data_IF_766818607670
#
_entry.id   IF_766818607670
#
_cell.length_a   1.000
_cell.length_b   1.000
_cell.length_c   1.000
_cell.angle_alpha   90.00
_cell.angle_beta   90.00
_cell.angle_gamma   90.00
#
_symmetry.space_group_name_H-M   'P 1'
#
loop_
_entity.id
_entity.type
_entity.pdbx_description
1 polymer ?
#
# COMPACT_ATOMS: atom_id res chain seq x y z
N UNK A 1 10.01 26.71 12.85
CA UNK A 1 9.65 27.47 11.60
C UNK A 1 10.01 29.08 13.40
N UNK A 2 11.46 29.03 13.51
CA UNK A 2 11.98 29.85 14.11
C UNK A 2 13.09 30.26 14.12
N UNK A 3 13.43 30.56 12.99
CA UNK A 3 14.85 30.32 12.68
C UNK A 3 15.59 30.77 11.45
N UNK A 4 14.70 32.06 11.05
CA UNK A 4 14.95 33.06 10.02
C UNK A 4 14.73 34.32 10.52
N UNK A 5 14.82 34.85 11.87
CA UNK A 5 15.44 36.03 12.37
C UNK A 5 16.74 36.05 12.77
N UNK A 6 17.59 35.08 12.59
CA UNK A 6 18.92 35.51 12.93
C UNK A 6 19.72 36.10 11.64
N UNK A 7 19.14 36.82 10.63
CA UNK A 7 19.84 37.87 9.92
C UNK A 7 20.53 38.69 10.55
N UNK A 8 21.68 38.51 11.01
CA UNK A 8 23.19 39.20 10.84
C UNK A 8 23.50 40.52 11.14
N UNK A 9 22.97 40.73 12.63
CA UNK A 9 23.48 42.35 12.77
C UNK A 9 24.84 42.16 13.26
N UNK A 10 25.93 42.27 12.72
CA UNK A 10 27.11 42.19 13.26
C UNK A 10 27.56 42.70 14.66
N UNK A 11 28.29 42.18 15.22
CA UNK A 11 28.80 42.06 16.64
C UNK A 11 29.65 43.18 16.71
N UNK A 12 29.91 44.43 15.67
CA UNK A 12 29.77 45.17 16.35
C UNK A 12 29.35 46.86 16.98
N UNK A 13 28.26 46.60 16.81
CA UNK A 13 27.30 47.50 17.45
C UNK A 13 26.54 47.02 19.01
N UNK A 14 27.69 46.84 20.22
CA UNK A 14 27.62 47.06 21.36
C UNK A 14 26.88 48.35 22.05
N UNK A 15 25.89 48.84 21.55
CA UNK A 15 25.08 50.24 21.88
C UNK A 15 25.57 50.48 23.35
N UNK A 16 26.95 51.34 24.42
CA UNK A 16 27.02 51.86 24.92
C UNK A 16 26.16 52.77 25.90
N UNK A 17 24.86 52.42 25.18
CA UNK A 17 23.81 53.34 25.27
C UNK A 17 23.23 53.15 26.83
N UNK A 18 23.37 52.28 27.98
CA UNK A 18 23.32 51.98 29.52
C UNK A 18 23.61 52.44 30.25
N UNK A 19 25.14 53.05 30.30
CA UNK A 19 25.77 53.77 31.13
C UNK A 19 25.46 55.44 30.99
N UNK A 20 25.03 55.76 29.99
CA UNK A 20 24.58 57.45 29.54
C UNK A 20 22.87 57.38 29.87
N UNK A 21 22.49 56.61 29.73
CA UNK A 21 20.71 56.91 30.11
C UNK A 21 20.51 56.65 31.79
N UNK A 22 21.03 55.92 32.60
CA UNK A 22 20.79 55.63 34.03
C UNK A 22 21.30 56.84 34.71
N UNK A 23 22.65 57.77 34.26
CA UNK A 23 22.49 58.83 35.35
C UNK A 23 21.57 59.88 34.80
N UNK A 24 21.42 60.06 33.23
CA UNK A 24 20.48 60.80 33.12
C UNK A 24 19.09 60.55 33.63
N UNK A 25 18.40 59.13 33.64
CA UNK A 25 17.49 59.01 34.28
C UNK A 25 17.09 59.68 36.10
N UNK A 26 17.92 58.98 36.54
CA UNK A 26 18.29 60.01 38.28
C UNK A 26 18.32 61.15 37.90
N UNK A 27 18.80 62.23 37.44
CA UNK A 27 18.82 63.28 37.55
C UNK A 27 17.91 64.27 36.91
N UNK A 28 16.57 63.53 36.10
CA UNK A 28 15.50 64.12 35.62
C UNK A 28 14.57 63.72 37.04
N UNK A 29 14.84 62.64 37.74
CA UNK A 29 13.86 62.88 38.76
C UNK A 29 13.59 63.95 39.66
N UNK A 30 14.56 64.97 39.74
CA UNK A 30 14.47 66.18 40.30
C UNK A 30 13.86 67.19 39.55
N UNK A 31 13.32 67.24 38.39
CA UNK A 31 12.79 68.15 37.46
C UNK A 31 11.36 68.62 38.03
N UNK A 32 10.58 69.52 38.38
CA UNK A 32 9.20 69.77 38.52
C UNK A 32 9.17 71.41 37.98
N UNK A 33 8.10 71.24 37.07
CA UNK A 33 7.83 72.55 36.29
C UNK A 33 6.43 73.02 36.72
N UNK A 34 6.34 74.10 36.52
CA UNK A 34 4.86 75.21 36.68
C UNK A 34 3.59 74.42 35.88
N UNK A 35 4.33 73.80 34.67
CA UNK A 35 2.54 72.99 34.31
C UNK A 35 2.30 71.94 34.19
N UNK A 36 1.11 70.75 34.18
CA UNK A 36 1.26 70.00 34.81
C UNK A 36 1.12 69.27 32.78
N UNK A 37 0.94 69.78 31.79
CA UNK A 37 1.22 68.89 30.38
C UNK A 37 2.88 68.95 31.07
N UNK A 38 3.65 69.84 30.74
CA UNK A 38 5.20 69.32 31.10
C UNK A 38 5.59 68.56 32.10
N UNK A 39 5.07 68.44 33.29
CA UNK A 39 5.03 67.00 33.67
C UNK A 39 5.20 66.25 33.64
N UNK A 40 3.86 65.97 32.81
CA UNK A 40 3.56 64.64 32.05
C UNK A 40 4.06 64.31 31.19
N UNK A 41 4.76 64.97 30.19
CA UNK A 41 5.90 64.93 29.39
C UNK A 41 6.95 64.70 29.37
N UNK A 42 7.44 64.87 30.84
CA UNK A 42 8.54 64.26 31.50
C UNK A 42 8.64 63.07 32.26
N UNK A 43 7.64 62.71 32.52
CA UNK A 43 7.18 61.69 33.09
C UNK A 43 7.31 60.37 31.94
N UNK A 44 6.66 60.80 30.84
CA UNK A 44 6.39 59.65 29.75
C UNK A 44 8.10 59.56 29.63
N UNK A 45 8.56 60.69 28.85
CA UNK A 45 10.32 60.32 28.68
C UNK A 45 10.88 59.72 30.08
N UNK A 46 10.76 59.93 31.42
CA UNK A 46 11.51 58.70 32.35
C UNK A 46 11.27 57.72 32.17
N UNK A 47 9.82 56.92 31.98
CA UNK A 47 9.73 56.10 32.28
C UNK A 47 9.45 55.17 31.15
N UNK A 48 9.60 55.38 29.81
CA UNK A 48 10.31 54.55 28.60
C UNK A 48 11.96 54.62 28.47
N UNK A 49 12.43 55.43 29.40
CA UNK A 49 13.94 55.06 29.22
C UNK A 49 14.17 54.61 30.44
N UNK A 50 13.55 54.77 31.52
CA UNK A 50 13.83 53.17 32.55
C UNK A 50 13.45 52.26 31.98
N UNK A 51 12.14 51.93 31.27
CA UNK A 51 12.11 50.61 30.59
C UNK A 51 13.06 50.23 29.25
N UNK A 52 13.60 51.05 28.83
CA UNK A 52 14.64 50.78 27.82
C UNK A 52 15.81 50.37 28.42
N UNK A 53 16.01 51.27 29.91
CA UNK A 53 17.74 50.46 30.36
C UNK A 53 17.33 49.06 31.28
N UNK A 54 15.86 48.82 31.71
CA UNK A 54 15.87 47.65 32.11
C UNK A 54 15.40 46.34 31.50
N UNK A 55 15.00 46.60 30.02
CA UNK A 55 14.85 45.37 28.79
C UNK A 55 15.03 45.73 27.51
N UNK A 56 15.92 45.86 27.24
CA UNK A 56 16.78 46.75 26.08
C UNK A 56 16.72 45.53 24.83
N UNK A 57 16.83 44.52 25.12
CA UNK A 57 16.51 43.27 24.07
C UNK A 57 15.05 43.34 23.30
N UNK A 58 14.26 43.75 24.27
CA UNK A 58 12.54 43.46 23.91
C UNK A 58 12.55 44.76 23.16
N UNK A 59 12.64 45.71 23.80
CA UNK A 59 12.97 47.05 22.91
C UNK A 59 13.21 47.39 21.75
N UNK A 60 14.63 46.16 21.30
CA UNK A 60 15.19 46.17 20.04
C UNK A 60 14.22 45.35 19.08
N UNK A 61 13.95 44.39 19.44
CA UNK A 61 12.56 43.17 18.59
C UNK A 61 11.60 43.96 18.43
N UNK A 62 10.88 44.78 19.56
CA UNK A 62 9.26 45.12 18.76
C UNK A 62 9.07 46.98 18.72
N UNK A 63 10.76 47.73 18.53
CA UNK A 63 10.58 48.84 17.97
C UNK A 63 11.67 49.35 17.49
N UNK A 64 12.53 48.45 16.93
CA UNK A 64 13.81 48.14 15.97
C UNK A 64 13.86 49.53 15.08
N UNK A 65 13.27 50.25 14.22
CA UNK A 65 12.98 51.00 13.80
C UNK A 65 13.76 52.05 14.81
N UNK A 66 13.38 52.79 15.67
CA UNK A 66 13.22 53.78 16.51
C UNK A 66 14.30 53.55 17.02
N UNK A 67 14.63 52.36 17.33
CA UNK A 67 16.04 51.84 18.39
C UNK A 67 17.35 52.29 17.38
N UNK A 68 17.12 52.03 16.03
CA UNK A 68 18.33 52.22 15.57
C UNK A 68 19.49 53.13 15.33
N UNK A 69 18.81 54.59 15.35
CA UNK A 69 19.63 55.95 15.70
C UNK A 69 19.21 56.45 17.27
N UNK A 70 19.00 55.31 17.87
CA UNK A 70 18.78 56.16 19.29
C UNK A 70 19.72 56.73 20.14
N UNK A 71 20.98 56.33 20.11
CA UNK A 71 21.99 56.54 20.79
C UNK A 71 22.48 57.72 19.88
N UNK A 72 22.44 58.06 18.44
CA UNK A 72 22.95 59.25 18.23
C UNK A 72 21.87 60.73 18.35
N UNK A 73 20.43 60.18 18.72
CA UNK A 73 19.53 61.02 18.91
C UNK A 73 19.66 61.51 20.32
N UNK A 74 19.94 60.54 21.20
CA UNK A 74 20.34 61.03 23.04
C UNK A 74 21.13 61.70 23.01
N UNK A 75 22.46 61.63 22.43
CA UNK A 75 23.66 62.02 22.73
C UNK A 75 23.76 63.60 21.66
N UNK A 76 22.31 63.69 20.73
CA UNK A 76 21.81 65.41 20.84
C UNK A 76 21.28 65.95 21.92
N UNK A 77 20.49 65.58 22.56
CA UNK A 77 19.82 66.40 23.20
C UNK A 77 20.54 65.87 24.87
N UNK A 78 20.85 65.21 25.27
CA UNK A 78 21.14 64.61 26.39
C UNK A 78 21.94 66.08 27.40
N UNK A 79 23.48 65.93 26.79
CA UNK A 79 24.02 66.58 27.28
C UNK A 79 24.07 68.53 27.24
N UNK A 80 23.24 68.76 26.17
CA UNK A 80 22.22 69.84 26.57
C UNK A 80 21.22 70.28 27.85
N UNK A 81 20.94 69.47 28.69
CA UNK A 81 19.46 69.07 29.63
C UNK A 81 20.81 69.86 31.09
N UNK A 82 20.48 70.80 31.33
CA UNK A 82 21.71 71.14 32.56
C UNK A 82 20.85 70.61 33.73
N UNK A 83 20.91 69.63 34.44
CA UNK A 83 20.35 68.78 35.34
C UNK A 83 20.53 69.53 36.94
N UNK A 84 21.44 70.40 36.64
CA UNK A 84 21.98 71.18 38.12
C UNK A 84 20.86 72.74 38.04
N UNK A 85 20.36 72.80 36.88
CA UNK A 85 19.57 74.32 36.58
C UNK A 85 18.50 74.92 37.86
N UNK A 86 19.18 75.48 38.53
CA UNK A 86 17.84 76.41 39.28
C UNK A 86 16.88 76.69 38.94
N UNK A 87 17.02 76.77 37.08
CA UNK A 87 15.45 77.42 36.60
C UNK A 87 15.00 76.28 35.80
N UNK A 88 13.90 75.33 36.17
CA UNK A 88 13.94 74.31 35.62
C UNK A 88 13.15 74.80 34.63
N UNK A 89 12.39 75.67 33.97
CA UNK A 89 11.56 76.13 32.63
C UNK A 89 12.60 76.49 32.02
N UNK A 90 13.77 76.92 31.71
CA UNK A 90 14.81 76.74 30.47
C UNK A 90 14.89 75.38 30.00
N UNK A 91 14.44 74.24 31.07
CA UNK A 91 14.94 73.19 30.53
C UNK A 91 14.38 72.34 29.60
N UNK A 92 12.48 73.28 29.26
CA UNK A 92 11.04 72.55 28.45
C UNK A 92 11.61 72.44 27.66
N UNK A 93 11.86 72.76 26.84
CA UNK A 93 12.52 72.77 25.24
C UNK A 93 13.25 71.33 25.12
N UNK A 94 14.39 71.00 25.67
CA UNK A 94 15.03 69.92 25.80
C UNK A 94 14.14 68.54 26.31
N UNK A 95 12.89 68.52 26.81
CA UNK A 95 12.35 67.63 27.54
C UNK A 95 11.29 67.85 26.63
N UNK A 96 10.68 68.52 26.04
CA UNK A 96 9.81 68.18 24.07
C UNK A 96 10.76 67.39 23.39
N UNK A 97 11.61 67.72 23.07
CA UNK A 97 12.74 66.66 22.01
C UNK A 97 12.75 65.79 22.20
N UNK A 98 13.40 65.33 23.96
CA UNK A 98 13.06 64.12 24.22
C UNK A 98 12.11 62.99 23.87
N UNK A 99 10.74 63.80 24.16
CA UNK A 99 9.46 63.30 23.61
C UNK A 99 9.38 62.75 22.15
N UNK A 100 9.88 63.54 20.96
CA UNK A 100 10.18 63.40 19.90
C UNK A 100 11.11 62.07 19.79
N UNK A 101 12.21 61.71 20.65
CA UNK A 101 12.68 60.61 20.34
C UNK A 101 11.94 58.72 21.20
N UNK A 102 11.54 59.65 22.38
CA UNK A 102 10.84 58.22 23.01
C UNK A 102 9.59 57.97 22.38
N UNK A 103 8.68 58.88 22.16
CA UNK A 103 7.55 58.65 21.56
C UNK A 103 7.26 57.54 20.57
N UNK A 104 8.21 57.61 19.41
CA UNK A 104 8.18 56.93 18.26
C UNK A 104 8.77 55.59 18.75
N UNK A 105 9.35 55.15 20.33
CA UNK A 105 9.43 54.00 20.31
C UNK A 105 8.16 52.92 21.05
N UNK A 106 7.17 53.74 21.27
CA UNK A 106 5.98 53.59 22.36
C UNK A 106 5.40 53.03 20.97
N UNK A 107 4.99 53.68 20.44
CA UNK A 107 4.20 53.86 19.31
C UNK A 107 4.92 52.53 18.19
N UNK A 108 6.03 52.45 17.97
CA UNK A 108 6.28 51.36 16.73
C UNK A 108 6.09 49.67 17.84
N UNK A 109 6.56 50.05 19.52
CA UNK A 109 6.03 49.14 20.09
C UNK A 109 4.81 48.66 20.29
N UNK A 110 3.84 49.60 20.21
CA UNK A 110 2.58 49.07 20.24
C UNK A 110 1.67 48.49 18.60
N UNK A 111 2.31 48.94 17.32
CA UNK A 111 2.25 48.27 16.48
C UNK A 111 3.24 47.04 16.04
N UNK A 112 3.99 46.73 16.53
CA UNK A 112 4.20 45.44 16.43
C UNK A 112 4.60 44.47 17.47
N UNK A 113 4.16 44.90 18.40
CA UNK A 113 3.91 44.00 19.80
C UNK A 113 2.60 43.36 19.64
N UNK A 114 2.58 41.98 19.52
CA UNK A 114 0.84 41.05 19.11
C UNK A 114 0.00 40.65 20.63
N UNK A 115 0.48 41.61 21.81
CA UNK A 115 -0.19 41.87 22.58
C UNK A 115 -1.01 43.19 23.13
N UNK A 116 -2.29 43.93 23.64
CA UNK A 116 -2.46 45.13 24.39
C UNK A 116 -0.60 45.31 24.97
N UNK A 117 -0.51 46.68 24.56
CA UNK A 117 0.12 47.67 24.99
C UNK A 117 0.37 47.46 27.07
N UNK A 118 1.34 47.53 27.58
CA UNK A 118 0.80 47.87 29.01
C UNK A 118 0.33 48.98 29.42
N UNK A 119 -0.50 48.75 30.16
CA UNK A 119 -1.57 49.82 30.73
C UNK A 119 -1.42 51.48 31.01
N UNK A 120 0.35 51.14 31.16
CA UNK A 120 1.08 52.88 31.52
C UNK A 120 1.03 52.85 30.31
N UNK A 121 2.16 52.30 29.17
CA UNK A 121 2.49 53.08 27.80
C UNK A 121 1.05 53.70 26.90
N UNK A 122 0.12 52.41 27.21
CA UNK A 122 -1.21 53.01 26.63
C UNK A 122 -1.63 54.40 26.74
N UNK A 123 -1.59 54.56 28.54
CA UNK A 123 -2.03 56.08 28.85
C UNK A 123 -1.17 57.19 28.55
N UNK A 124 0.34 56.54 28.47
CA UNK A 124 1.14 57.72 27.72
C UNK A 124 0.84 57.86 26.36
N UNK A 125 0.62 57.12 25.66
CA UNK A 125 0.40 56.95 24.12
C UNK A 125 -0.48 57.87 23.94
N UNK A 126 -1.94 57.86 24.73
CA UNK A 126 -2.96 58.69 24.82
C UNK A 126 -2.92 59.82 25.23
N UNK A 127 -1.92 60.64 26.54
CA UNK A 127 -1.74 61.40 26.86
C UNK A 127 -0.73 62.29 25.50
N UNK A 128 -0.31 62.07 24.79
CA UNK A 128 0.31 62.43 23.57
C UNK A 128 -0.44 62.58 22.62
N UNK A 129 -1.33 62.14 22.00
CA UNK A 129 -2.48 62.05 20.76
C UNK A 129 -3.58 63.25 21.20
N UNK A 130 -3.71 63.02 22.76
CA UNK A 130 -5.11 63.98 23.32
C UNK A 130 -4.30 65.67 23.60
N UNK A 131 -3.23 65.50 23.67
CA UNK A 131 -1.96 66.87 24.01
C UNK A 131 -1.60 67.08 22.59
N UNK A 132 -1.60 66.96 21.62
CA UNK A 132 -0.42 67.20 20.36
C UNK A 132 -0.82 68.54 19.58
N UNK A 133 -1.79 69.00 19.81
CA UNK A 133 -1.77 70.36 18.99
C UNK A 133 -1.70 71.55 20.28
N UNK A 134 -1.92 71.00 21.54
CA UNK A 134 -1.13 72.05 22.75
C UNK A 134 0.42 71.95 22.95
N UNK A 135 1.38 71.32 22.43
CA UNK A 135 3.13 70.91 22.46
C UNK A 135 2.97 72.42 21.42
N UNK A 136 4.88 72.82 21.62
CA UNK A 136 5.36 73.41 20.43
C UNK A 136 5.10 73.21 19.18
N UNK A 137 5.08 74.22 18.11
CA UNK A 137 5.15 73.79 16.72
C UNK A 137 5.74 72.39 16.23
N UNK A 138 7.10 72.94 16.34
CA UNK A 138 8.17 72.27 15.88
C UNK A 138 7.91 70.95 16.56
N UNK A 139 7.26 70.19 17.51
CA UNK A 139 7.20 69.07 18.48
C UNK A 139 6.23 68.52 18.00
N UNK A 140 5.22 69.00 17.99
CA UNK A 140 3.53 68.91 17.25
C UNK A 140 4.12 68.48 15.71
N UNK A 141 4.25 69.23 14.99
CA UNK A 141 4.80 68.54 13.21
C UNK A 141 5.49 67.22 13.58
N UNK A 142 7.17 66.93 14.50
CA UNK A 142 7.48 66.23 14.44
C UNK A 142 6.95 64.68 15.14
N UNK A 143 6.08 64.78 15.68
CA UNK A 143 4.96 64.06 16.48
C UNK A 143 3.89 63.76 15.34
N UNK A 144 3.28 64.59 14.61
CA UNK A 144 2.44 64.16 13.60
C UNK A 144 3.12 63.16 12.93
N UNK A 145 4.40 64.04 12.11
CA UNK A 145 5.01 63.25 10.87
C UNK A 145 4.86 61.73 11.61
N UNK A 146 5.42 61.61 12.74
CA UNK A 146 5.85 59.93 13.12
C UNK A 146 4.68 59.45 13.25
N UNK A 147 3.31 59.59 13.68
CA UNK A 147 2.27 59.17 13.93
C UNK A 147 1.98 58.51 12.33
N UNK A 148 2.14 58.98 11.31
CA UNK A 148 1.88 58.84 9.93
C UNK A 148 2.42 57.84 9.17
N UNK A 149 3.98 58.13 9.39
CA UNK A 149 4.94 57.39 8.28
C UNK A 149 4.88 55.89 9.02
N UNK A 150 5.42 56.07 10.11
CA UNK A 150 5.70 54.86 11.32
C UNK A 150 4.87 53.64 10.86
N UNK A 151 3.58 53.93 10.92
CA UNK A 151 2.71 52.64 9.46
C UNK A 151 2.81 51.91 8.60
N UNK A 152 3.04 53.48 7.35
CA UNK A 152 3.68 52.67 6.44
C UNK A 152 4.74 52.19 6.49
N UNK A 153 6.02 52.85 7.25
CA UNK A 153 7.40 52.00 6.77
C UNK A 153 7.67 50.95 7.67
N UNK A 154 6.67 50.66 8.37
CA UNK A 154 6.20 49.12 9.17
C UNK A 154 5.85 48.29 8.32
N UNK A 155 4.45 48.33 7.42
CA UNK A 155 4.08 47.95 6.58
C UNK A 155 5.31 47.78 5.26
N UNK A 156 5.96 48.38 4.81
CA UNK A 156 6.57 48.45 3.86
C UNK A 156 7.90 47.33 3.63
N UNK A 157 8.12 47.60 5.34
CA UNK A 157 9.47 46.35 5.82
C UNK A 157 8.41 44.91 5.58
N UNK A 158 7.72 45.09 6.12
CA UNK A 158 6.70 43.48 6.47
C UNK A 158 6.20 42.76 4.86
N UNK A 159 5.98 43.68 4.44
CA UNK A 159 5.57 43.38 2.35
C UNK A 159 6.73 43.15 1.76
N UNK A 160 8.35 43.70 2.07
CA UNK A 160 9.17 43.36 1.54
C UNK A 160 9.72 41.89 1.70
N UNK A 161 9.81 41.85 3.15
CA UNK A 161 10.36 41.00 4.00
C UNK A 161 9.09 39.45 3.54
N UNK A 162 7.86 39.44 3.41
CA UNK A 162 6.63 38.65 2.98
C UNK A 162 7.29 38.71 1.62
N UNK A 163 8.28 37.95 0.85
CA UNK A 163 8.90 37.29 -0.06
C UNK A 163 7.50 36.91 -1.13
N UNK A 164 7.07 37.89 -1.53
CA UNK A 164 5.76 38.05 -2.74
C UNK A 164 6.22 36.91 -4.05
N UNK A 165 7.78 37.23 -4.42
CA UNK A 165 8.54 36.30 -4.97
C UNK A 165 8.43 34.83 -4.89
N UNK A 166 8.25 34.31 -3.37
CA UNK A 166 8.04 33.12 -3.07
C UNK A 166 6.87 32.92 -3.02
N UNK A 167 5.77 33.14 -2.62
CA UNK A 167 4.62 33.25 -2.94
C UNK A 167 3.66 32.94 -4.84
N UNK A 168 4.77 33.85 -5.58
CA UNK A 168 4.92 33.01 -6.77
C UNK A 168 5.37 32.16 -7.17
N UNK A 169 6.33 31.31 -6.42
CA UNK A 169 6.90 29.80 -6.78
C UNK A 169 6.26 28.96 -6.10
N UNK A 170 5.48 29.29 -5.27
CA UNK A 170 4.72 28.49 -4.75
C UNK A 170 3.53 28.44 -5.02
N UNK A 171 2.88 29.07 -6.00
CA UNK A 171 1.67 28.91 -6.69
C UNK A 171 2.50 27.37 -8.41
N UNK A 172 3.55 28.05 -8.32
CA UNK A 172 4.16 27.18 -9.83
C UNK A 172 4.49 25.76 -9.13
N UNK A 173 5.16 25.97 -8.18
CA UNK A 173 5.53 24.60 -6.99
C UNK A 173 4.10 23.50 -7.25
N UNK A 174 3.29 24.29 -6.85
CA UNK A 174 1.79 23.46 -6.67
C UNK A 174 1.13 23.35 -7.69
N UNK A 175 0.96 23.95 -8.90
CA UNK A 175 0.98 22.99 -10.15
C UNK A 175 1.67 22.27 -10.52
N UNK A 176 2.81 22.30 -10.43
CA UNK A 176 3.79 21.34 -11.27
C UNK A 176 3.86 19.93 -10.37
N UNK A 177 3.60 20.28 -8.80
CA UNK A 177 3.02 19.25 -7.84
C UNK A 177 1.22 18.06 -8.60
N UNK A 178 0.56 18.96 -9.00
CA UNK A 178 -0.72 18.47 -9.28
C UNK A 178 -0.41 17.51 -10.29
N UNK A 179 0.14 18.09 -11.41
CA UNK A 179 0.18 17.93 -12.46
C UNK A 179 1.26 16.18 -12.65
N UNK A 180 2.10 16.00 -11.88
CA UNK A 180 2.84 15.33 -11.40
C UNK A 180 2.22 13.92 -10.72
N UNK A 181 1.10 14.33 -9.97
CA UNK A 181 0.01 13.32 -9.37
C UNK A 181 -0.77 12.75 -10.19
N UNK A 182 -1.15 13.48 -11.21
CA UNK A 182 -1.79 12.94 -11.96
C UNK A 182 -1.50 12.48 -13.16
N UNK A 183 -0.43 12.57 -13.55
CA UNK A 183 0.73 11.37 -14.50
C UNK A 183 0.99 10.35 -13.59
N UNK A 184 1.39 10.08 -12.03
CA UNK A 184 1.64 8.89 -11.37
C UNK A 184 0.14 8.09 -11.19
N UNK A 185 -0.82 8.52 -10.97
CA UNK A 185 -2.25 8.30 -11.01
C UNK A 185 -2.58 7.30 -12.25
N UNK A 186 -2.53 8.12 -13.56
CA UNK A 186 -2.77 7.52 -14.75
C UNK A 186 -1.41 6.67 -15.16
N UNK A 187 -0.54 6.78 -15.22
CA UNK A 187 0.88 5.31 -14.72
C UNK A 187 0.66 3.92 -13.90
N UNK A 188 -0.24 4.68 -12.32
CA UNK A 188 -0.86 3.45 -11.91
C UNK A 188 -1.88 2.71 -12.12
N UNK A 189 -2.59 3.16 -13.34
CA UNK A 189 -4.15 2.68 -13.12
C UNK A 189 -3.48 1.65 -14.67
N UNK A 190 -2.69 2.29 -15.64
CA UNK A 190 -2.24 1.34 -16.69
C UNK A 190 -1.50 0.23 -16.24
N UNK A 191 -0.24 0.34 -14.99
CA UNK A 191 0.01 -1.33 -14.50
C UNK A 191 -1.16 -1.85 -13.47
N UNK A 192 -1.96 -1.16 -13.09
CA UNK A 192 -3.10 -2.27 -12.38
C UNK A 192 -3.53 -2.95 -13.45
N UNK A 193 -4.26 -2.03 -14.67
CA UNK A 193 -4.80 -3.20 -16.08
C UNK A 193 -4.07 -3.88 -16.15
N UNK A 194 -2.47 -3.79 -16.40
CA UNK A 194 -1.70 -4.61 -16.92
C UNK A 194 -1.41 -6.13 -15.80
N UNK A 195 -1.32 -6.02 -14.89
CA UNK A 195 -1.42 -6.68 -13.80
C UNK A 195 -2.42 -7.66 -13.48
N UNK A 196 -3.72 -7.39 -13.64
CA UNK A 196 -4.73 -7.86 -13.71
C UNK A 196 -4.98 -8.84 -15.20
N UNK A 197 -4.46 -8.36 -15.94
CA UNK A 197 -4.57 -9.24 -17.71
C UNK A 197 -3.47 -10.40 -16.99
N UNK A 198 -2.35 -9.83 -16.72
CA UNK A 198 -1.49 -10.96 -16.44
C UNK A 198 -1.96 -11.92 -15.33
N UNK A 199 -2.50 -11.80 -14.28
CA UNK A 199 -2.99 -12.71 -13.45
C UNK A 199 -3.99 -13.50 -13.97
N UNK A 200 -5.54 -12.64 -14.87
CA UNK A 200 -6.48 -13.42 -15.23
C UNK A 200 -5.74 -14.23 -16.68
N UNK A 201 -4.34 -14.06 -17.55
CA UNK A 201 -3.67 -14.74 -18.21
C UNK A 201 -3.12 -15.73 -17.53
N UNK A 202 -2.77 -16.12 -16.58
CA UNK A 202 -1.99 -16.82 -15.47
C UNK A 202 -3.22 -17.63 -14.96
N UNK A 203 -3.97 -17.83 -14.39
CA UNK A 203 -5.15 -18.23 -14.27
C UNK A 203 -5.91 -19.31 -14.94
N UNK A 204 -5.68 -18.76 -16.47
CA UNK A 204 -6.36 -19.67 -17.81
C UNK A 204 -5.21 -20.87 -17.94
N UNK A 205 -3.49 -20.30 -18.03
CA UNK A 205 -2.82 -21.39 -17.72
C UNK A 205 -2.73 -22.06 -17.14
N UNK A 206 -2.78 -21.86 -15.71
CA UNK A 206 -2.82 -23.23 -14.58
C UNK A 206 -4.23 -24.23 -15.13
N UNK A 207 -5.07 -23.66 -14.85
CA UNK A 207 -6.01 -24.75 -15.26
C UNK A 207 -6.27 -25.50 -16.73
N UNK A 208 -5.96 -24.96 -17.45
CA UNK A 208 -5.68 -25.84 -18.78
C UNK A 208 -4.42 -26.57 -18.75
N UNK A 209 -3.46 -26.58 -17.65
CA UNK A 209 -2.13 -27.04 -17.86
C UNK A 209 -2.62 -28.40 -16.89
N UNK A 210 -3.56 -27.67 -15.83
CA UNK A 210 -3.89 -29.25 -14.87
C UNK A 210 -4.52 -30.31 -15.92
N UNK A 211 -5.48 -29.82 -16.43
CA UNK A 211 -6.56 -30.89 -17.33
C UNK A 211 -5.14 -31.68 -18.08
N UNK A 212 -4.38 -31.17 -19.16
CA UNK A 212 -3.51 -31.39 -20.14
C UNK A 212 -2.42 -32.57 -19.10
N UNK A 213 -1.98 -32.13 -17.85
CA UNK A 213 -1.12 -33.34 -17.47
C UNK A 213 -1.74 -34.00 -16.76
N UNK A 214 -3.11 -34.34 -16.57
CA UNK A 214 -3.76 -35.24 -16.01
C UNK A 214 -4.24 -36.42 -17.07
N UNK A 215 -4.49 -35.35 -18.34
CA UNK A 215 -4.64 -36.65 -19.25
C UNK A 215 -3.48 -37.13 -19.75
N UNK A 216 -2.10 -36.24 -20.04
CA UNK A 216 -0.98 -37.18 -20.24
C UNK A 216 -0.72 -38.43 -19.41
N UNK A 217 -0.52 -38.31 -18.14
CA UNK A 217 -1.13 -39.36 -16.83
C UNK A 217 -2.09 -40.30 -17.07
N UNK A 218 -3.18 -40.39 -17.17
CA UNK A 218 -4.10 -41.31 -18.06
C UNK A 218 -3.78 -41.92 -18.98
N UNK A 219 -3.37 -40.86 -20.17
CA UNK A 219 -2.69 -41.85 -21.37
C UNK A 219 -1.77 -42.92 -21.16
N UNK A 220 -0.46 -42.47 -20.30
CA UNK A 220 0.71 -43.81 -19.74
C UNK A 220 -0.30 -45.20 -18.78
N UNK A 221 -0.92 -43.95 -18.34
CA UNK A 221 -1.88 -45.51 -17.76
C UNK A 221 -2.51 -46.27 -18.44
N UNK A 222 -3.35 -45.53 -19.54
CA UNK A 222 -3.97 -46.69 -20.57
C UNK A 222 -3.15 -47.42 -21.38
N UNK A 223 -1.89 -47.28 -21.79
CA UNK A 223 -1.00 -47.74 -22.66
C UNK A 223 0.20 -48.57 -22.03
N UNK A 224 -0.11 -48.48 -20.44
CA UNK A 224 0.53 -49.48 -19.12
C UNK A 224 -1.01 -50.82 -19.08
N UNK A 225 -2.28 -50.29 -18.94
CA UNK A 225 -3.64 -51.46 -19.18
C UNK A 225 -3.21 -52.06 -20.55
N UNK A 226 -2.95 -51.43 -21.45
CA UNK A 226 -3.12 -52.03 -22.90
C UNK A 226 -1.63 -53.10 -23.16
N UNK A 227 -0.46 -52.68 -22.78
CA UNK A 227 0.47 -53.56 -22.65
C UNK A 227 0.37 -55.17 -21.32
N UNK A 228 -0.29 -54.83 -20.51
CA UNK A 228 -0.77 -55.93 -19.79
C UNK A 228 -1.62 -57.02 -20.09
N UNK A 229 -2.68 -56.16 -21.08
CA UNK A 229 -4.00 -56.80 -21.46
C UNK A 229 -3.60 -58.09 -22.80
N UNK A 230 -2.17 -57.44 -23.38
CA UNK A 230 -2.07 -57.82 -24.34
C UNK A 230 -0.89 -59.02 -23.92
N UNK A 231 -0.22 -59.12 -22.57
CA UNK A 231 0.43 -59.78 -22.16
C UNK A 231 -0.52 -60.88 -21.46
N UNK A 232 -1.54 -60.70 -21.17
CA UNK A 232 -2.65 -61.77 -20.88
C UNK A 232 -3.05 -62.43 -21.77
N UNK A 233 -3.57 -62.22 -22.98
CA UNK A 233 -4.03 -62.15 -24.36
C UNK A 233 -2.89 -63.62 -25.48
N UNK A 234 -1.48 -63.40 -24.83
CA UNK A 234 -0.45 -64.43 -25.26
C UNK A 234 -1.02 -65.22 -24.21
N UNK A 235 -0.53 -64.78 -22.80
CA UNK A 235 -0.58 -66.14 -21.66
C UNK A 235 -2.05 -67.22 -21.80
N UNK A 236 -3.08 -66.70 -22.13
CA UNK A 236 -4.13 -67.49 -22.84
C UNK A 236 -4.76 -68.27 -23.72
N UNK A 237 -3.74 -67.80 -24.92
CA UNK A 237 -3.59 -68.52 -26.04
C UNK A 237 -2.35 -69.66 -25.54
N UNK A 238 -1.83 -69.45 -24.89
CA UNK A 238 -0.22 -70.46 -24.59
C UNK A 238 -1.26 -71.78 -23.66
N UNK A 239 -2.00 -71.11 -22.97
CA UNK A 239 -3.11 -72.04 -22.04
C UNK A 239 -3.62 -72.79 -22.70
N UNK A 240 -4.06 -72.04 -23.79
CA UNK A 240 -5.47 -72.82 -24.26
C UNK A 240 -4.60 -74.19 -25.24
N UNK A 241 -3.54 -73.47 -26.17
CA UNK A 241 -2.56 -74.85 -26.60
C UNK A 241 -1.70 -76.11 -25.35
N UNK A 242 -1.84 -75.49 -24.02
CA UNK A 242 -1.65 -76.35 -22.81
C UNK A 242 -2.60 -77.40 -22.72
N UNK A 243 -3.50 -76.87 -22.99
CA UNK A 243 -4.74 -77.62 -22.54
C UNK A 243 -5.25 -79.06 -23.73
N UNK A 244 -4.88 -78.39 -25.20
CA UNK A 244 -4.99 -79.15 -26.27
C UNK A 244 -4.00 -80.43 -26.19
N UNK A 245 -2.68 -79.81 -26.19
CA UNK A 245 -1.58 -80.89 -25.43
C UNK A 245 -1.32 -81.71 -25.13
N UNK A 246 -2.04 -82.36 -24.08
CA UNK A 246 -1.54 -83.32 -23.42
C UNK A 246 -2.85 -84.27 -23.81
N UNK A 247 -3.98 -83.89 -24.30
CA UNK A 247 -5.25 -84.29 -24.61
C UNK A 247 -4.66 -85.06 -26.06
N UNK A 248 -3.70 -84.25 -26.96
CA UNK A 248 -3.14 -84.74 -28.32
C UNK A 248 -2.29 -85.77 -28.24
N UNK A 249 -1.41 -85.74 -27.08
CA UNK A 249 -0.47 -86.81 -27.01
C UNK A 249 -0.93 -87.85 -26.05
N UNK A 250 -1.81 -88.00 -25.58
CA UNK A 250 -2.35 -89.21 -25.11
C UNK A 250 -3.21 -90.00 -26.28
N UNK A 251 -4.08 -89.03 -27.31
CA UNK A 251 -4.42 -89.75 -28.32
C UNK A 251 -3.45 -90.14 -29.18
N UNK A 252 -2.32 -89.31 -29.65
CA UNK A 252 -1.19 -90.02 -30.42
C UNK A 252 -0.63 -91.36 -29.86
N UNK A 253 -0.34 -91.18 -28.45
CA UNK A 253 0.62 -92.38 -27.53
C UNK A 253 -0.75 -94.00 -27.74
N UNK A 254 -1.88 -93.28 -27.87
CA UNK A 254 -2.80 -94.69 -27.75
C UNK A 254 -3.01 -95.07 -29.56
N UNK A 255 -3.43 -94.13 -30.30
CA UNK A 255 -3.12 -94.62 -31.65
C UNK A 255 -2.18 -95.33 -32.27
N UNK A 256 -0.72 -95.13 -31.63
CA UNK A 256 0.23 -95.52 -31.83
C UNK A 256 0.55 -97.25 -31.73
N UNK A 257 0.20 -97.25 -30.24
CA UNK A 257 0.43 -98.23 -29.61
C UNK A 257 -0.67 -99.40 -29.91
N UNK A 258 -1.59 -98.75 -30.95
CA UNK A 258 -2.76 -99.61 -31.73
C UNK A 258 -2.34 -100.09 -33.09
N UNK A 259 -1.76 -99.45 -33.48
CA UNK A 259 -1.12 -99.56 -34.67
C UNK A 259 0.12 -100.55 -34.47
N UNK A 260 0.68 -100.78 -34.24
CA UNK A 260 2.01 -101.64 -33.47
C UNK A 260 1.58 -102.67 -32.67
N UNK A 261 0.20 -103.42 -32.56
CA UNK A 261 -0.13 -104.57 -32.52
C UNK A 261 -0.07 -105.10 -30.77
N UNK A 262 -0.10 -103.75 -30.22
CA UNK A 262 0.78 -103.88 -28.59
C UNK A 262 -0.50 -104.33 -27.87
N UNK A 263 -1.68 -103.35 -27.74
CA UNK A 263 -2.52 -103.33 -27.81
C UNK A 263 -3.78 -103.47 -27.90
N UNK A 264 -4.88 -104.83 -27.81
CA UNK A 264 -5.81 -105.08 -28.19
C UNK A 264 -6.65 -104.76 -27.51
N UNK A 265 -7.42 -103.64 -28.14
CA UNK A 265 -8.74 -102.69 -27.26
C UNK A 265 -10.07 -103.39 -26.71
N UNK A 266 -9.91 -105.15 -27.50
CA UNK A 266 -10.83 -106.00 -26.69
C UNK A 266 -11.02 -106.68 -25.60
N UNK A 267 -9.50 -106.64 -25.02
CA UNK A 267 -8.90 -107.06 -23.51
C UNK A 267 -8.22 -106.36 -23.05
N UNK A 268 -8.35 -104.71 -23.03
CA UNK A 268 -8.04 -103.66 -22.34
C UNK A 268 -8.35 -104.18 -20.64
N UNK A 269 -7.68 -103.97 -19.93
CA UNK A 269 -8.28 -103.95 -18.29
C UNK A 269 -8.20 -102.60 -18.21
N UNK A 270 -9.61 -101.90 -17.53
CA UNK A 270 -10.52 -100.57 -16.66
C UNK A 270 -9.44 -99.56 -16.09
N UNK A 271 -8.56 -100.95 -15.23
CA UNK A 271 -7.97 -100.37 -14.70
C UNK A 271 -6.03 -99.50 -15.13
N UNK A 272 -5.83 -100.08 -16.18
CA UNK A 272 -4.70 -99.97 -16.85
C UNK A 272 -5.19 -98.70 -17.91
N UNK A 273 -6.03 -98.25 -18.38
CA UNK A 273 -6.78 -96.86 -19.39
C UNK A 273 -6.66 -96.02 -18.14
N UNK A 274 -7.42 -96.21 -16.94
CA UNK A 274 -7.65 -94.80 -15.84
C UNK A 274 -6.11 -94.58 -15.27
N UNK A 275 -5.01 -95.85 -15.41
CA UNK A 275 -4.35 -95.00 -15.11
C UNK A 275 -3.12 -94.04 -15.54
N UNK A 276 -3.43 -94.15 -16.74
CA UNK A 276 -2.67 -92.91 -17.83
C UNK A 276 -3.98 -91.92 -18.01
N UNK A 277 -4.79 -91.90 -17.81
CA UNK A 277 -5.89 -90.80 -18.52
C UNK A 277 -6.44 -90.03 -16.96
N UNK A 278 -5.93 -90.78 -16.12
CA UNK A 278 -6.46 -89.80 -14.73
C UNK A 278 -5.06 -88.54 -14.66
N UNK A 279 -3.92 -88.54 -14.73
CA UNK A 279 -2.97 -87.60 -14.87
C UNK A 279 -3.56 -86.50 -15.64
N UNK A 280 -3.72 -86.95 -17.28
CA UNK A 280 -3.93 -86.00 -18.03
C UNK A 280 -5.19 -85.51 -17.94
N UNK A 281 -6.21 -85.79 -17.28
CA UNK A 281 -7.39 -84.98 -16.99
C UNK A 281 -7.20 -83.78 -15.90
N UNK A 282 -6.20 -84.98 -14.52
CA UNK A 282 -5.90 -83.49 -13.45
C UNK A 282 -5.03 -82.34 -13.81
N UNK A 283 -4.49 -82.65 -15.22
CA UNK A 283 -3.16 -81.24 -15.61
C UNK A 283 -4.21 -80.96 -16.59
N UNK A 284 -5.14 -81.57 -16.61
CA UNK A 284 -6.08 -80.54 -17.95
C UNK A 284 -7.04 -79.69 -17.08
N UNK A 285 -7.78 -80.69 -16.20
CA UNK A 285 -8.63 -79.23 -14.98
C UNK A 285 -7.92 -78.55 -14.51
N UNK A 286 -6.19 -78.69 -14.38
CA UNK A 286 -5.28 -77.55 -13.85
C UNK A 286 -4.76 -76.53 -14.78
N UNK A 287 -4.93 -76.61 -15.54
CA UNK A 287 -4.86 -76.15 -17.17
C UNK A 287 -5.82 -75.03 -17.55
N UNK A 288 -7.45 -75.39 -17.36
CA UNK A 288 -8.36 -74.68 -17.07
C UNK A 288 -8.47 -73.93 -16.24
N UNK A 289 -7.99 -74.21 -14.82
CA UNK A 289 -7.98 -73.51 -14.57
C UNK A 289 -7.72 -71.92 -13.68
N UNK A 290 -6.03 -71.99 -14.13
CA UNK A 290 -5.24 -71.32 -14.56
C UNK A 290 -5.52 -70.15 -15.73
N UNK A 291 -6.49 -70.61 -16.90
CA UNK A 291 -7.04 -70.20 -18.29
C UNK A 291 -7.90 -68.92 -17.35
N UNK A 292 -8.99 -70.27 -16.65
CA UNK A 292 -9.90 -69.48 -15.96
C UNK A 292 -9.47 -67.77 -15.08
N UNK A 293 -8.24 -67.85 -14.41
CA UNK A 293 -7.85 -66.65 -13.29
C UNK A 293 -7.20 -65.98 -14.62
N UNK A 294 -6.71 -66.53 -15.43
CA UNK A 294 -5.93 -65.35 -16.51
C UNK A 294 -7.39 -64.40 -17.30
N UNK A 295 -8.48 -65.42 -17.61
CA UNK A 295 -9.52 -64.58 -18.42
C UNK A 295 -10.02 -63.94 -17.61
N UNK A 296 -10.22 -64.03 -15.96
CA UNK A 296 -10.98 -62.92 -15.41
C UNK A 296 -10.04 -61.81 -14.99
N UNK A 297 -9.09 -61.97 -14.82
CA UNK A 297 -7.56 -60.54 -14.62
C UNK A 297 -8.06 -60.19 -16.06
N UNK A 298 -8.18 -60.65 -17.41
CA UNK A 298 -7.82 -59.94 -18.20
C UNK A 298 -9.32 -58.90 -19.00
N UNK A 299 -10.47 -59.47 -18.16
CA UNK A 299 -11.62 -58.71 -18.21
C UNK A 299 -11.79 -57.75 -17.12
N UNK A 300 -10.84 -57.98 -15.71
CA UNK A 300 -10.50 -56.71 -14.92
C UNK A 300 -10.08 -56.03 -15.88
N UNK A 301 -8.87 -55.99 -16.29
CA UNK A 301 -8.17 -54.83 -17.45
C UNK A 301 -8.80 -54.30 -17.99
N UNK A 302 -9.77 -55.07 -18.81
CA UNK A 302 -9.93 -54.26 -20.25
C UNK A 302 -11.58 -52.95 -19.31
N UNK A 303 -11.80 -53.13 -18.09
CA UNK A 303 -12.49 -52.22 -17.13
C UNK A 303 -12.16 -51.47 -16.91
N UNK A 304 -11.00 -51.44 -16.11
CA UNK A 304 -9.94 -50.55 -16.05
C UNK A 304 -9.27 -49.96 -16.91
N UNK A 305 -9.25 -50.54 -17.86
CA UNK A 305 -8.53 -49.57 -19.26
C UNK A 305 -10.10 -48.81 -19.92
N UNK A 306 -11.07 -49.02 -19.77
CA UNK A 306 -11.93 -48.75 -20.03
C UNK A 306 -13.07 -47.22 -19.09
N UNK A 307 -12.49 -47.38 -18.15
CA UNK A 307 -12.79 -46.24 -16.98
C UNK A 307 -12.05 -45.10 -17.28
N UNK A 308 -10.36 -45.53 -17.39
CA UNK A 308 -9.01 -44.24 -17.71
C UNK A 308 -9.46 -44.10 -18.55
N UNK A 309 -10.62 -44.70 -20.03
CA UNK A 309 -10.79 -44.05 -21.47
C UNK A 309 -11.87 -43.07 -21.17
N UNK A 310 -13.08 -43.27 -19.92
CA UNK A 310 -13.74 -42.49 -20.06
C UNK A 310 -13.44 -41.03 -19.41
N UNK A 311 -11.70 -41.26 -18.29
CA UNK A 311 -11.46 -40.07 -17.50
C UNK A 311 -10.59 -39.19 -18.67
N UNK A 312 -10.50 -39.77 -19.56
CA UNK A 312 -9.31 -39.11 -20.83
C UNK A 312 -10.35 -38.17 -21.62
N UNK A 313 -11.50 -38.80 -21.90
CA UNK A 313 -12.24 -38.38 -22.62
C UNK A 313 -13.00 -36.71 -21.42
N UNK A 314 -13.25 -36.89 -20.33
CA UNK A 314 -13.90 -36.09 -19.67
C UNK A 314 -12.92 -34.47 -19.82
N UNK A 315 -11.64 -35.22 -19.47
CA UNK A 315 -10.77 -34.64 -19.36
C UNK A 315 -10.55 -33.20 -20.71
N UNK A 316 -10.15 -33.76 -21.77
CA UNK A 316 -10.47 -33.12 -23.26
C UNK A 316 -12.14 -32.44 -23.60
N UNK A 317 -12.90 -32.85 -23.14
CA UNK A 317 -14.43 -32.50 -23.23
C UNK A 317 -14.36 -31.10 -22.41
N UNK A 318 -13.76 -31.13 -20.69
CA UNK A 318 -13.64 -30.23 -20.07
C UNK A 318 -12.66 -28.78 -20.63
N UNK A 319 -11.46 -29.19 -21.14
CA UNK A 319 -10.63 -28.46 -21.61
C UNK A 319 -10.72 -27.44 -22.79
N UNK A 320 -11.70 -28.30 -23.40
CA UNK A 320 -12.13 -28.33 -24.92
C UNK A 320 -13.61 -27.01 -24.22
N UNK A 321 -14.54 -27.12 -22.97
CA UNK A 321 -15.58 -26.60 -23.07
C UNK A 321 -15.05 -25.45 -22.18
N UNK A 322 -14.30 -25.51 -21.18
CA UNK A 322 -13.80 -24.36 -20.52
C UNK A 322 -12.73 -23.55 -21.43
N UNK A 323 -12.19 -23.44 -22.67
CA UNK A 323 -12.08 -22.85 -23.15
C UNK A 323 -13.61 -22.15 -24.51
N UNK A 324 -14.36 -23.27 -24.35
CA UNK A 324 -15.74 -22.50 -25.53
C UNK A 324 -16.45 -21.66 -24.09
N UNK A 325 -16.85 -22.06 -22.94
CA UNK A 325 -17.49 -21.16 -21.88
C UNK A 325 -16.57 -20.05 -21.66
N UNK A 326 -15.15 -19.75 -21.83
CA UNK A 326 -14.93 -18.53 -21.37
C UNK A 326 -15.15 -17.95 -22.36
N UNK A 327 -15.53 -18.01 -23.47
CA UNK A 327 -15.98 -17.03 -25.04
C UNK A 327 -17.42 -16.97 -24.44
N UNK A 328 -18.25 -17.62 -23.87
CA UNK A 328 -19.68 -17.27 -23.32
C UNK A 328 -19.92 -16.96 -22.44
N UNK A 329 -19.81 -15.90 -21.84
CA UNK A 329 -20.06 -15.96 -20.11
C UNK A 329 -20.75 -15.90 -19.40
N UNK A 330 -20.86 -16.18 -17.98
CA UNK A 330 -21.85 -16.07 -16.67
C UNK A 330 -22.65 -17.83 -16.68
N UNK A 331 -22.18 -18.21 -15.50
CA UNK A 331 -23.01 -19.73 -15.01
C UNK A 331 -22.28 -21.09 -15.43
N UNK A 332 -21.10 -21.02 -15.05
CA UNK A 332 -20.28 -22.04 -14.73
C UNK A 332 -19.94 -22.94 -13.78
N UNK A 333 -20.57 -22.38 -12.83
CA UNK A 333 -20.10 -23.40 -10.82
C UNK A 333 -20.48 -24.33 -10.92
N UNK A 334 -21.56 -24.27 -11.34
CA UNK A 334 -22.51 -25.26 -11.18
C UNK A 334 -22.11 -26.59 -11.51
N UNK A 335 -21.53 -26.73 -12.80
CA UNK A 335 -20.69 -27.54 -13.72
C UNK A 335 -19.78 -28.63 -13.06
N UNK A 336 -18.79 -27.56 -12.74
CA UNK A 336 -17.66 -28.29 -12.16
C UNK A 336 -17.39 -29.21 -11.02
N UNK A 337 -17.96 -28.98 -10.09
CA UNK A 337 -18.34 -29.66 -8.92
C UNK A 337 -19.11 -31.37 -9.36
N UNK A 338 -19.84 -31.20 -9.94
CA UNK A 338 -20.20 -32.29 -10.57
C UNK A 338 -19.38 -33.16 -11.48
N UNK A 339 -18.85 -32.17 -12.53
CA UNK A 339 -17.76 -33.16 -13.02
C UNK A 339 -16.24 -33.50 -11.84
N UNK A 340 -15.79 -32.62 -10.48
CA UNK A 340 -14.57 -33.18 -9.80
C UNK A 340 -15.44 -34.41 -9.36
N UNK A 341 -16.55 -35.17 -9.06
CA UNK A 341 -17.30 -35.68 -8.57
C UNK A 341 -17.08 -36.91 -8.79
N UNK A 342 -17.25 -36.82 -10.74
CA UNK A 342 -17.14 -37.72 -11.53
C UNK A 342 -15.45 -38.52 -11.87
N UNK A 343 -14.69 -37.51 -11.87
CA UNK A 343 -13.54 -38.00 -11.63
C UNK A 343 -12.84 -38.36 -10.48
N UNK A 344 -12.93 -38.17 -9.65
CA UNK A 344 -12.67 -38.46 -8.63
C UNK A 344 -13.58 -39.71 -7.63
N UNK A 345 -14.04 -40.17 -8.28
CA UNK A 345 -15.41 -41.09 -7.64
C UNK A 345 -14.41 -42.59 -7.99
N UNK A 346 -14.00 -43.55 -7.10
CA UNK A 346 -13.62 -44.71 -7.01
C UNK A 346 -13.60 -45.69 -7.91
N UNK A 347 -12.53 -46.18 -8.47
CA UNK A 347 -12.65 -47.02 -9.50
C UNK A 347 -13.09 -48.75 -9.20
N UNK A 348 -13.16 -48.95 -8.22
CA UNK A 348 -13.27 -50.17 -7.90
C UNK A 348 -14.40 -50.56 -6.96
N UNK A 349 -15.71 -49.92 -7.04
CA UNK A 349 -16.61 -50.68 -6.42
C UNK A 349 -17.40 -51.12 -7.69
N UNK A 350 -17.51 -52.69 -7.07
CA UNK A 350 -18.21 -53.55 -8.24
C UNK A 350 -16.96 -54.89 -8.45
N UNK A 351 -16.36 -55.20 -8.50
CA UNK A 351 -15.54 -56.00 -9.08
C UNK A 351 -16.33 -57.49 -8.63
N UNK A 352 -17.58 -57.72 -8.04
CA UNK A 352 -18.57 -58.66 -8.02
C UNK A 352 -19.53 -59.03 -8.51
N UNK A 353 -19.44 -57.82 -9.25
CA UNK A 353 -21.40 -57.94 -10.54
C UNK A 353 -20.31 -56.89 -11.65
N UNK A 354 -20.14 -57.73 -13.02
CA UNK A 354 -20.28 -57.13 -14.24
C UNK A 354 -21.25 -56.07 -14.15
N UNK A 355 -20.96 -54.96 -14.08
CA UNK A 355 -22.21 -54.27 -14.46
C UNK A 355 -22.42 -54.13 -15.93
N UNK A 356 -23.59 -54.64 -16.26
CA UNK A 356 -24.08 -54.38 -18.10
C UNK A 356 -23.98 -53.33 -17.91
N UNK A 357 -23.88 -52.71 -19.34
CA UNK A 357 -23.25 -51.43 -20.13
C UNK A 357 -24.78 -50.45 -19.76
N UNK A 358 -25.99 -51.02 -19.06
CA UNK A 358 -27.11 -50.19 -19.03
C UNK A 358 -27.20 -49.47 -17.65
N UNK A 359 -26.58 -49.47 -16.51
CA UNK A 359 -26.35 -48.88 -15.30
C UNK A 359 -25.80 -47.58 -15.35
N UNK A 360 -24.31 -47.46 -16.29
CA UNK A 360 -23.62 -46.12 -16.04
C UNK A 360 -25.11 -44.92 -16.87
N UNK A 361 -25.63 -45.43 -18.05
CA UNK A 361 -26.48 -44.65 -18.87
C UNK A 361 -27.63 -43.63 -18.07
N UNK A 362 -27.99 -44.78 -17.11
CA UNK A 362 -29.12 -44.46 -16.52
C UNK A 362 -28.84 -42.74 -15.14
N UNK A 363 -27.72 -43.24 -15.04
CA UNK A 363 -26.65 -41.89 -13.94
C UNK A 363 -26.75 -40.64 -14.89
N UNK A 364 -26.21 -40.79 -16.35
CA UNK A 364 -25.86 -39.88 -17.15
C UNK A 364 -27.62 -39.17 -17.57
N UNK A 365 -28.60 -40.22 -17.91
CA UNK A 365 -29.92 -39.76 -18.08
C UNK A 365 -30.31 -38.52 -16.73
N UNK A 366 -30.14 -39.61 -15.86
CA UNK A 366 -30.61 -38.45 -14.48
C UNK A 366 -30.11 -37.08 -14.65
N UNK A 367 -28.76 -36.94 -14.68
CA UNK A 367 -27.78 -35.98 -14.90
C UNK A 367 -28.51 -34.64 -15.99
N UNK A 368 -29.10 -35.63 -17.75
CA UNK A 368 -29.63 -34.69 -18.47
C UNK A 368 -31.53 -34.53 -17.98
N UNK A 369 -31.96 -35.21 -17.14
CA UNK A 369 -33.30 -35.08 -16.42
C UNK A 369 -33.29 -33.64 -15.53
N UNK A 370 -31.80 -33.45 -14.89
CA UNK A 370 -32.09 -32.47 -13.48
C UNK A 370 -31.53 -31.06 -15.30
N UNK A 371 -30.89 -31.31 -15.88
CA UNK A 371 -30.73 -29.86 -16.81
C UNK A 371 -32.15 -29.58 -17.33
N UNK A 372 -32.83 -29.96 -18.23
CA UNK A 372 -34.17 -30.07 -18.52
C UNK A 372 -34.79 -29.59 -17.76
N UNK A 373 -34.92 -29.40 -16.27
CA UNK A 373 -36.18 -28.63 -15.59
C UNK A 373 -35.25 -27.71 -14.94
N UNK A 374 -34.29 -27.14 -14.84
CA UNK A 374 -34.19 -25.68 -14.81
C UNK A 374 -33.85 -24.61 -16.10
N UNK A 375 -34.37 -25.08 -17.09
CA UNK A 375 -34.60 -24.12 -18.44
C UNK A 375 -35.79 -23.59 -18.75
#
# INVERSE_FOLDING_TARGET
>A
MNDIMQTTLSEEQKLNVPKEISTVIKNLDFFHFKDEIDNEVLKVNQEILKSINSNFENWLEYASIGMKDLEQQLNGVLPKINLNSKDVEKQKDYIYRLLSITFPLIYEYNLRFDKPLNPTYQKFKYFVFENIDSFPETIKSDLKFIIFETPSTIYREQFNNLKIKELKKLDEDINKNISTIEEWDSEYEKKLEKVEGLKATLDQYTDAFNFVALYDGFSKLKSRLSYTSWGLVVLMVFLAFGVLTPVILEFSYFSGLIGDGKIDLKNASIAEVLMFTFPVISLTFLMLYFFRVVLHNYKVTMVEKRQVQLRMTLCQFIQDYSKYAKDIKENSDVTLESFERVIFSDLTSSSEKLPTTLDGIDKIASLLKVMKQTG
#
